data_IF_868039494097
#
_entry.id   IF_868039494097
#
_cell.length_a   1.000
_cell.length_b   1.000
_cell.length_c   1.000
_cell.angle_alpha   90.00
_cell.angle_beta   90.00
_cell.angle_gamma   90.00
#
_symmetry.space_group_name_H-M   'P 1'
#
loop_
_entity.id
_entity.type
_entity.pdbx_description
1 polymer ?
#
# COMPACT_ATOMS: atom_id res chain seq x y z
N UNK A 1 -12.35 -8.89 -28.26
CA UNK A 1 -11.30 -8.11 -28.51
C UNK A 1 -10.99 -7.10 -27.44
N UNK A 2 -9.83 -7.09 -26.81
CA UNK A 2 -9.28 -6.31 -25.76
C UNK A 2 -8.58 -5.06 -26.82
N UNK A 3 -8.86 -4.17 -26.76
CA UNK A 3 -8.44 -2.24 -27.84
C UNK A 3 -8.23 -1.88 -26.44
N UNK A 4 -6.62 -1.65 -26.46
CA UNK A 4 -5.95 -0.97 -25.53
C UNK A 4 -5.51 0.57 -25.99
N UNK A 5 -6.44 1.65 -25.22
CA UNK A 5 -6.10 3.30 -25.67
C UNK A 5 -4.48 3.10 -25.09
N UNK A 6 -4.40 4.64 -24.90
CA UNK A 6 -3.00 5.22 -24.56
C UNK A 6 -2.79 4.58 -23.08
N UNK A 7 -1.44 4.80 -23.00
CA UNK A 7 -0.91 4.33 -21.51
C UNK A 7 -1.24 5.86 -20.60
N UNK A 8 -1.35 5.33 -18.74
CA UNK A 8 -1.26 6.47 -18.43
C UNK A 8 0.31 7.82 -18.75
N UNK A 9 1.45 6.90 -19.07
CA UNK A 9 2.63 7.60 -19.25
C UNK A 9 2.63 8.10 -20.63
N UNK A 10 1.98 8.03 -21.43
CA UNK A 10 1.82 8.49 -22.84
C UNK A 10 0.77 9.87 -22.76
N UNK A 11 0.26 9.93 -22.04
CA UNK A 11 -1.33 10.67 -21.58
C UNK A 11 -0.59 11.77 -20.82
N UNK A 12 0.10 11.60 -19.99
CA UNK A 12 1.25 12.55 -19.37
C UNK A 12 2.20 13.42 -20.15
N UNK A 13 2.82 12.54 -20.87
CA UNK A 13 4.04 13.01 -22.09
C UNK A 13 3.23 14.44 -23.39
N UNK A 14 1.70 13.37 -23.44
CA UNK A 14 1.07 14.52 -24.70
C UNK A 14 0.35 15.61 -23.71
N UNK A 15 0.59 15.74 -22.27
CA UNK A 15 -0.28 16.99 -21.83
C UNK A 15 -1.65 16.69 -21.26
N UNK A 16 -2.13 15.76 -21.75
CA UNK A 16 -3.75 15.15 -21.25
C UNK A 16 -3.48 14.76 -19.37
N UNK A 17 -2.99 14.22 -19.42
CA UNK A 17 -2.33 14.18 -17.70
C UNK A 17 -1.44 15.50 -16.54
N UNK A 18 -1.37 15.41 -15.45
CA UNK A 18 -0.47 16.20 -15.05
C UNK A 18 0.48 14.63 -14.48
N UNK A 19 2.08 15.06 -14.15
CA UNK A 19 2.63 14.50 -13.27
C UNK A 19 2.23 14.59 -12.39
N UNK A 20 2.68 13.17 -11.56
CA UNK A 20 2.77 12.96 -10.01
C UNK A 20 3.88 13.00 -9.56
N UNK A 21 3.87 13.67 -7.90
CA UNK A 21 4.29 13.19 -6.65
C UNK A 21 3.48 12.63 -5.86
N UNK A 22 4.65 11.32 -5.86
CA UNK A 22 4.00 10.34 -4.65
C UNK A 22 4.33 10.94 -2.74
N UNK A 23 4.20 10.89 -1.99
CA UNK A 23 4.84 10.83 -0.65
C UNK A 23 3.87 9.77 0.09
N UNK A 24 4.62 8.88 0.71
CA UNK A 24 4.21 7.68 1.67
C UNK A 24 4.99 7.17 2.57
N UNK A 25 4.65 6.94 3.83
CA UNK A 25 5.51 6.96 5.17
C UNK A 25 6.44 5.66 4.84
N UNK A 26 7.44 5.13 5.46
CA UNK A 26 8.32 4.01 5.16
C UNK A 26 7.69 3.12 5.97
N UNK A 27 7.04 3.12 6.33
CA UNK A 27 6.24 1.92 7.82
C UNK A 27 4.98 2.15 7.26
N UNK A 28 4.27 1.14 6.80
CA UNK A 28 2.89 1.58 5.88
C UNK A 28 1.89 0.69 7.30
N UNK A 29 0.39 0.70 7.92
CA UNK A 29 -0.31 -0.24 8.63
C UNK A 29 0.15 -1.57 8.67
N UNK A 30 -0.61 -2.56 9.20
CA UNK A 30 0.11 -3.78 9.39
C UNK A 30 -1.22 -4.14 8.99
N UNK A 31 -1.62 -4.81 7.50
CA UNK A 31 -3.07 -4.99 6.70
C UNK A 31 -2.68 -6.88 7.02
N UNK A 32 -1.80 -7.50 7.15
CA UNK A 32 -1.91 -8.81 7.59
C UNK A 32 -3.24 -9.91 7.59
N UNK A 33 -3.43 -9.00 8.64
CA UNK A 33 -4.42 -10.17 9.44
C UNK A 33 -5.95 -9.04 8.70
N UNK A 34 -6.32 -8.45 7.75
CA UNK A 34 -7.42 -8.16 7.20
C UNK A 34 -8.02 -9.47 6.19
N UNK A 35 -8.94 -9.40 6.55
CA UNK A 35 -10.05 -10.63 5.56
C UNK A 35 -10.10 -10.00 4.04
N UNK A 36 -10.37 -10.95 3.09
CA UNK A 36 -10.72 -10.01 1.65
C UNK A 36 -12.20 -10.59 1.10
N UNK A 37 -12.51 -9.91 1.14
CA UNK A 37 -14.29 -10.08 0.17
C UNK A 37 -13.90 -9.49 -0.75
N UNK A 38 -14.34 -10.17 -1.74
CA UNK A 38 -14.55 -9.63 -3.84
C UNK A 38 -13.42 -8.75 -3.94
N UNK A 39 -12.48 -9.84 -3.45
CA UNK A 39 -10.81 -9.35 -4.17
C UNK A 39 -10.17 -8.58 -3.70
N UNK A 40 -10.63 -7.27 -2.65
CA UNK A 40 -10.19 -6.27 -1.79
C UNK A 40 -10.10 -7.20 -0.21
N UNK A 41 -10.13 -5.93 0.57
CA UNK A 41 -9.81 -5.47 1.83
C UNK A 41 -11.52 -5.78 2.38
N UNK A 42 -12.17 -6.01 3.52
CA UNK A 42 -12.88 -6.17 3.90
C UNK A 42 -13.14 -4.43 4.76
N UNK A 43 -13.83 -3.76 3.96
CA UNK A 43 -13.84 -2.12 4.42
C UNK A 43 -13.81 -2.04 5.90
N UNK A 44 -14.87 -2.58 6.82
CA UNK A 44 -14.85 -2.50 7.57
C UNK A 44 -13.93 -2.71 8.83
N UNK A 45 -13.07 -4.13 8.47
CA UNK A 45 -11.78 -4.49 8.90
C UNK A 45 -10.42 -2.96 8.29
N UNK A 46 -10.22 -3.13 7.69
CA UNK A 46 -9.19 -1.81 6.88
C UNK A 46 -9.97 -0.52 7.55
N UNK A 47 -11.28 -0.12 7.83
CA UNK A 47 -11.53 0.82 8.38
C UNK A 47 -11.32 1.05 10.15
N UNK A 48 -11.08 0.31 10.79
CA UNK A 48 -10.92 -0.32 11.71
C UNK A 48 -8.83 -0.24 12.00
N UNK A 49 -8.29 -0.44 10.89
CA UNK A 49 -7.04 -0.31 11.16
C UNK A 49 -6.20 1.27 10.97
N UNK A 50 -7.02 1.84 9.99
CA UNK A 50 -6.96 3.23 9.64
C UNK A 50 -7.57 4.05 10.70
N UNK A 51 -8.75 4.20 11.05
CA UNK A 51 -9.41 5.22 12.33
C UNK A 51 -8.39 4.94 13.64
N UNK A 52 -6.98 5.56 13.09
CA UNK A 52 -6.33 5.51 14.42
C UNK A 52 -5.87 7.33 14.55
N UNK A 53 -6.12 7.59 15.35
CA UNK A 53 -5.92 8.93 15.28
C UNK A 53 -4.22 9.52 15.23
N UNK A 54 -3.52 8.53 15.23
CA UNK A 54 -2.09 8.88 14.06
C UNK A 54 -1.96 8.71 12.96
N UNK A 55 -3.05 7.70 12.43
CA UNK A 55 -2.91 7.89 10.60
C UNK A 55 -3.78 8.77 10.00
N UNK A 56 -4.72 9.71 10.97
CA UNK A 56 -5.35 10.42 10.67
C UNK A 56 -4.78 12.18 10.84
N UNK A 57 -4.22 12.26 12.00
CA UNK A 57 -3.28 13.07 12.59
C UNK A 57 -2.60 13.28 11.49
N UNK A 58 -1.47 12.31 11.28
CA UNK A 58 -0.52 12.22 9.77
C UNK A 58 -0.98 12.71 8.88
N UNK A 59 -2.05 12.71 8.40
CA UNK A 59 -2.64 12.95 7.13
C UNK A 59 -2.89 14.28 7.11
N UNK A 60 -3.32 14.78 8.56
CA UNK A 60 -3.40 16.54 8.17
C UNK A 60 -2.22 16.86 8.58
N UNK A 61 -1.24 16.49 9.55
CA UNK A 61 -0.08 17.27 9.40
C UNK A 61 0.64 17.18 7.63
N UNK A 62 0.49 16.17 6.98
CA UNK A 62 1.38 15.75 5.67
C UNK A 62 0.47 16.97 4.80
N UNK A 63 -0.60 17.07 5.08
CA UNK A 63 -1.53 18.37 4.13
C UNK A 63 -0.75 19.33 4.05
N UNK A 64 -1.01 19.75 5.46
CA UNK A 64 -0.69 20.69 6.10
C UNK A 64 0.85 21.40 5.25
N UNK A 65 1.85 20.29 5.09
CA UNK A 65 2.93 20.83 5.12
C UNK A 65 2.72 20.59 3.39
N UNK A 66 2.54 19.89 2.60
CA UNK A 66 3.15 19.38 1.58
C UNK A 66 2.08 19.98 0.55
N UNK A 67 0.67 20.59 0.78
CA UNK A 67 -0.33 20.96 0.06
C UNK A 67 -1.12 21.85 0.66
N UNK A 68 -0.78 22.45 2.05
CA UNK A 68 -1.66 23.69 2.30
C UNK A 68 -2.18 24.57 1.46
N UNK A 69 -3.56 24.92 1.37
CA UNK A 69 -4.40 24.93 0.30
C UNK A 69 -4.85 25.08 -0.91
N UNK A 70 -4.00 23.75 -1.14
CA UNK A 70 -4.78 22.82 -2.61
C UNK A 70 -5.91 22.07 -2.45
N UNK A 71 -7.12 21.99 -3.56
CA UNK A 71 -8.02 21.10 -3.00
C UNK A 71 -7.74 19.96 -3.28
N UNK A 72 -7.85 19.03 -2.09
CA UNK A 72 -7.71 17.60 -2.04
C UNK A 72 -8.95 16.77 -1.76
N UNK A 73 -8.96 15.66 -2.19
CA UNK A 73 -9.53 14.02 -1.84
C UNK A 73 -9.53 13.13 -1.29
N UNK A 74 -9.61 12.96 -0.23
CA UNK A 74 -9.71 12.52 0.54
C UNK A 74 -10.77 10.86 0.38
N UNK A 75 -10.02 9.73 0.33
CA UNK A 75 -9.96 8.65 0.02
C UNK A 75 -10.33 7.52 1.24
N UNK A 76 -11.59 7.30 1.91
CA UNK A 76 -11.79 6.84 3.24
C UNK A 76 -12.45 5.25 3.04
N UNK A 77 -12.28 4.45 3.97
CA UNK A 77 -12.82 3.09 3.74
C UNK A 77 -14.51 2.87 3.36
N UNK A 78 -15.11 3.31 4.48
CA UNK A 78 -16.61 3.57 4.85
C UNK A 78 -16.68 5.16 5.21
N UNK A 79 -18.53 4.77 5.58
CA UNK A 79 -18.61 6.34 5.79
C UNK A 79 -18.26 6.90 7.66
N UNK A 80 -18.38 6.10 8.84
CA UNK A 80 -17.62 6.29 9.41
C UNK A 80 -16.47 6.67 9.89
N UNK A 81 -15.73 6.40 8.71
CA UNK A 81 -14.50 6.61 9.08
C UNK A 81 -14.10 8.37 8.23
N UNK A 82 -14.56 7.96 6.83
CA UNK A 82 -14.85 9.29 6.46
C UNK A 82 -15.39 10.39 7.25
N UNK A 83 -16.44 10.11 8.10
CA UNK A 83 -17.18 11.71 9.01
C UNK A 83 -16.21 11.69 10.15
N UNK A 84 -14.85 10.53 10.92
CA UNK A 84 -14.24 11.04 11.45
C UNK A 84 -12.94 11.92 10.77
N UNK A 85 -12.86 11.50 9.55
CA UNK A 85 -11.37 12.02 9.00
C UNK A 85 -12.10 13.52 8.70
N UNK A 86 -13.19 13.58 8.13
CA UNK A 86 -14.03 15.06 8.42
C UNK A 86 -14.28 16.00 9.34
N UNK A 87 -14.61 15.34 10.41
CA UNK A 87 -14.77 15.90 11.78
C UNK A 87 -12.81 16.56 12.11
N UNK A 88 -11.95 15.66 11.93
CA UNK A 88 -10.67 16.17 12.14
C UNK A 88 -10.06 17.41 11.19
N UNK A 89 -10.35 17.16 9.75
CA UNK A 89 -9.84 18.15 9.11
C UNK A 89 -10.40 19.88 8.94
N UNK A 90 -11.73 19.83 10.08
CA UNK A 90 -12.41 20.80 10.46
C UNK A 90 -11.77 21.10 11.60
N UNK A 91 -11.86 20.77 12.42
CA UNK A 91 -11.45 20.74 13.99
C UNK A 91 -9.60 21.55 14.13
N UNK A 92 -9.08 20.95 12.59
CA UNK A 92 -8.00 21.72 12.37
C UNK A 92 -7.83 23.44 11.75
N UNK A 93 -9.18 23.43 11.02
CA UNK A 93 -9.38 25.05 10.72
C UNK A 93 -9.52 24.81 9.56
N UNK A 94 -9.35 23.06 8.47
CA UNK A 94 -9.00 23.26 7.11
C UNK A 94 -10.74 22.74 6.70
N UNK A 95 -11.59 23.95 5.66
CA UNK A 95 -12.61 23.59 4.90
C UNK A 95 -12.80 22.29 4.60
N UNK A 96 -13.41 21.32 5.26
CA UNK A 96 -14.09 19.58 4.75
C UNK A 96 -15.70 19.08 4.29
N UNK A 97 -15.95 19.37 3.90
CA UNK A 97 -16.98 18.54 3.26
C UNK A 97 -16.72 16.94 2.96
N UNK A 98 -18.18 16.04 3.49
CA UNK A 98 -18.54 14.52 2.83
C UNK A 98 -18.99 14.88 1.63
N UNK A 99 -18.83 14.06 0.60
CA UNK A 99 -19.79 13.65 -0.82
C UNK A 99 -19.51 12.34 -0.51
N UNK A 100 -20.91 12.07 -0.42
CA UNK A 100 -21.28 10.70 -0.15
C UNK A 100 -21.91 9.79 -1.49
N UNK A 101 -22.28 9.15 -1.43
CA UNK A 101 -23.68 8.45 -2.60
C UNK A 101 -24.97 8.67 -2.07
N UNK A 102 -24.89 9.30 -1.05
CA UNK A 102 -26.44 9.68 -0.44
C UNK A 102 -26.61 11.27 -0.24
N UNK A 103 -25.44 11.73 -0.56
CA UNK A 103 -25.53 13.33 -0.32
C UNK A 103 -26.61 13.59 -1.27
N UNK A 104 -27.43 14.51 -0.75
CA UNK A 104 -28.25 15.34 -1.49
C UNK A 104 -28.41 16.49 -2.29
N UNK A 105 -27.80 17.60 -1.77
CA UNK A 105 -26.96 18.27 -2.27
C UNK A 105 -25.36 18.72 -3.32
N UNK A 106 -25.54 17.34 -3.82
CA UNK A 106 -24.16 17.17 -4.26
C UNK A 106 -23.39 18.13 -5.49
N UNK A 107 -24.62 18.33 -6.58
CA UNK A 107 -23.93 19.05 -7.77
C UNK A 107 -23.62 20.83 -6.42
N UNK A 108 -24.19 21.49 -5.42
CA UNK A 108 -23.38 22.32 -4.85
C UNK A 108 -22.24 21.79 -4.34
N UNK A 109 -22.32 20.98 -4.03
CA UNK A 109 -20.66 20.38 -3.20
C UNK A 109 -19.96 20.18 -3.92
N UNK A 110 -20.18 19.87 -5.61
CA UNK A 110 -18.91 19.95 -6.41
C UNK A 110 -18.93 21.27 -6.44
N UNK A 111 -19.83 22.32 -7.08
CA UNK A 111 -19.85 23.39 -7.31
C UNK A 111 -18.76 24.13 -6.35
N UNK A 112 -19.07 23.86 -4.85
CA UNK A 112 -18.39 24.86 -4.16
C UNK A 112 -16.76 24.44 -3.66
N UNK A 113 -16.66 23.02 -4.25
CA UNK A 113 -15.29 22.36 -4.06
C UNK A 113 -14.88 22.94 -5.67
N UNK A 114 -14.72 22.91 -6.60
CA UNK A 114 -14.75 23.77 -7.72
C UNK A 114 -13.57 24.97 -7.62
N UNK A 115 -15.02 25.98 -6.61
CA UNK A 115 -14.93 27.46 -6.45
C UNK A 115 -13.99 27.63 -5.77
N UNK A 116 -13.46 26.39 -5.10
CA UNK A 116 -12.09 26.50 -3.95
C UNK A 116 -12.69 27.25 -2.55
N UNK A 117 -14.32 27.24 -2.57
CA UNK A 117 -14.60 27.44 -0.92
C UNK A 117 -15.09 26.22 0.01
N UNK A 118 -14.57 24.87 -0.33
CA UNK A 118 -14.48 23.44 0.12
C UNK A 118 -12.51 23.34 -0.25
N UNK A 119 -11.95 23.17 0.65
CA UNK A 119 -10.50 22.88 0.75
C UNK A 119 -10.00 21.27 0.44
N UNK A 120 -11.28 20.28 1.22
CA UNK A 120 -11.19 19.34 1.56
C UNK A 120 -12.35 18.39 1.07
N UNK A 121 -12.35 17.28 0.40
CA UNK A 121 -13.97 16.69 -0.17
C UNK A 121 -13.50 15.17 -0.13
N UNK A 122 -14.22 14.79 1.36
CA UNK A 122 -13.51 13.97 2.18
C UNK A 122 -15.01 12.72 1.47
N UNK A 123 -14.53 11.37 0.92
CA UNK A 123 -15.78 10.03 0.06
C UNK A 123 -15.43 8.70 0.63
N UNK A 124 -15.95 8.33 0.38
CA UNK A 124 -16.09 6.72 0.56
C UNK A 124 -15.91 5.51 -0.67
N UNK A 125 -16.12 6.07 -1.75
CA UNK A 125 -15.99 5.29 -3.22
C UNK A 125 -15.77 6.30 -4.02
N UNK A 126 -14.70 5.78 -4.97
CA UNK A 126 -14.54 6.88 -6.23
C UNK A 126 -15.98 7.37 -6.43
N UNK A 127 -15.58 8.56 -6.29
CA UNK A 127 -16.76 9.41 -6.63
C UNK A 127 -17.71 9.26 -7.99
N UNK A 128 -19.07 9.05 -7.88
CA UNK A 128 -19.32 8.24 -9.51
C UNK A 128 -19.48 8.85 -10.73
N UNK A 129 -19.83 8.33 -11.57
CA UNK A 129 -20.03 8.80 -13.19
C UNK A 129 -20.85 10.66 -12.76
N UNK A 130 -20.19 11.21 -13.38
CA UNK A 130 -19.99 12.71 -13.19
C UNK A 130 -19.47 13.56 -12.82
N UNK A 131 -18.52 12.94 -12.15
CA UNK A 131 -17.43 13.92 -11.19
C UNK A 131 -16.16 14.33 -11.99
N UNK A 132 -16.05 15.58 -12.12
CA UNK A 132 -15.09 16.02 -12.62
C UNK A 132 -15.16 17.49 -12.67
N UNK A 133 -13.73 17.60 -11.40
CA UNK A 133 -13.33 18.74 -11.24
C UNK A 133 -11.85 18.34 -11.19
N UNK A 134 -11.39 19.34 -12.16
CA UNK A 134 -10.05 19.30 -12.36
C UNK A 134 -9.07 20.35 -11.28
N UNK A 135 -9.72 20.73 -10.46
CA UNK A 135 -9.32 22.07 -9.56
C UNK A 135 -8.41 20.64 -8.47
N UNK A 136 -8.99 19.68 -8.33
CA UNK A 136 -8.31 18.57 -7.71
C UNK A 136 -7.00 18.48 -7.67
N UNK A 137 -6.09 19.00 -6.63
CA UNK A 137 -4.75 18.88 -6.85
C UNK A 137 -3.93 17.42 -5.97
N UNK A 138 -5.15 17.14 -5.05
CA UNK A 138 -4.41 16.14 -4.06
C UNK A 138 -5.01 15.38 -3.90
N UNK A 139 -4.66 14.07 -3.61
CA UNK A 139 -5.30 12.36 -3.60
C UNK A 139 -4.79 12.65 -1.74
N UNK A 140 -5.47 12.23 -0.79
CA UNK A 140 -5.38 11.60 0.22
C UNK A 140 -5.64 10.42 0.13
N UNK A 141 -4.77 8.99 0.52
CA UNK A 141 -5.34 8.01 0.05
C UNK A 141 -5.15 6.79 1.78
N UNK A 142 -6.70 6.89 2.52
CA UNK A 142 -7.03 6.20 3.68
C UNK A 142 -7.41 5.19 3.31
N UNK A 143 -7.58 4.50 2.02
CA UNK A 143 -8.62 3.37 2.11
C UNK A 143 -7.33 2.64 1.07
N UNK A 144 -6.61 1.45 1.95
CA UNK A 144 -5.50 0.03 1.41
C UNK A 144 -6.79 -0.23 0.71
N UNK A 145 -6.47 -0.84 -0.56
CA UNK A 145 -6.70 -1.61 -1.90
C UNK A 145 -6.16 -2.68 -2.41
N UNK A 146 -6.52 -4.08 -2.26
CA UNK A 146 -5.90 -4.52 -3.15
C UNK A 146 -6.26 -4.66 -4.66
N UNK A 147 -6.72 -3.63 -5.71
CA UNK A 147 -7.32 -3.84 -6.66
C UNK A 147 -6.70 -2.52 -7.61
N UNK A 148 -5.92 -2.71 -8.17
CA UNK A 148 -5.13 -2.01 -9.13
C UNK A 148 -6.31 -0.76 -9.58
N UNK A 149 -6.79 -1.33 -10.38
CA UNK A 149 -8.27 -0.16 -10.82
C UNK A 149 -9.03 0.49 -10.17
N UNK A 150 -9.23 -0.03 -8.98
CA UNK A 150 -9.49 1.51 -7.97
C UNK A 150 -8.33 2.47 -7.29
N UNK A 151 -6.95 1.77 -7.45
CA UNK A 151 -6.16 2.37 -6.95
C UNK A 151 -5.82 3.77 -8.29
N UNK A 152 -6.19 3.24 -9.28
CA UNK A 152 -5.94 3.86 -10.50
C UNK A 152 -6.80 5.06 -10.72
N UNK A 153 -8.39 4.65 -10.24
CA UNK A 153 -9.39 5.54 -10.30
C UNK A 153 -9.18 6.01 -9.47
N UNK A 154 -8.86 6.59 -8.02
CA UNK A 154 -8.64 7.37 -7.03
C UNK A 154 -7.43 8.53 -7.48
N UNK A 155 -6.35 7.86 -7.97
CA UNK A 155 -5.10 8.91 -8.45
C UNK A 155 -5.69 9.62 -9.35
N UNK A 156 -6.57 9.16 -10.76
CA UNK A 156 -7.23 9.49 -12.09
C UNK A 156 -7.86 10.93 -11.78
N UNK A 157 -8.17 11.01 -10.29
CA UNK A 157 -9.13 11.96 -10.26
C UNK A 157 -8.09 13.21 -10.06
N UNK A 158 -7.26 12.93 -9.73
CA UNK A 158 -6.16 14.67 -9.67
C UNK A 158 -5.32 14.71 -10.46
N UNK A 159 -4.81 13.41 -11.30
CA UNK A 159 -3.94 13.49 -12.82
C UNK A 159 -4.75 14.79 -13.41
N UNK A 160 -6.01 14.84 -13.59
CA UNK A 160 -5.88 16.39 -14.51
C UNK A 160 -5.42 17.00 -14.80
N UNK A 161 -5.36 18.10 -15.78
CA UNK A 161 -4.83 19.22 -15.87
C UNK A 161 -5.51 20.03 -15.00
N UNK A 162 -5.02 21.15 -14.49
CA UNK A 162 -5.67 22.55 -14.29
C UNK A 162 -5.11 23.49 -14.81
N UNK A 163 -5.15 24.64 -14.63
CA UNK A 163 -4.40 26.36 -14.76
C UNK A 163 -3.68 26.17 -13.56
N UNK A 164 -2.26 26.58 -13.27
CA UNK A 164 -1.70 26.81 -12.38
C UNK A 164 -1.10 25.60 -11.69
N UNK A 165 -1.66 24.51 -12.13
CA UNK A 165 -1.03 22.92 -11.64
C UNK A 165 0.07 22.67 -12.38
N UNK A 166 1.15 22.37 -11.64
CA UNK A 166 2.36 21.96 -11.85
C UNK A 166 2.86 20.14 -11.99
N UNK A 167 1.79 19.65 -10.60
CA UNK A 167 1.59 18.08 -10.15
C UNK A 167 0.68 17.75 -9.70
N UNK A 168 0.36 16.91 -9.72
CA UNK A 168 -0.77 15.96 -8.76
C UNK A 168 0.52 15.52 -7.65
N UNK A 169 -0.22 15.99 -6.67
CA UNK A 169 0.19 15.21 -5.01
C UNK A 169 -0.86 14.19 -4.67
N UNK A 170 0.16 12.91 -4.33
CA UNK A 170 -0.97 11.89 -4.03
C UNK A 170 0.19 11.18 -2.54
N UNK A 171 -0.64 11.74 -1.78
CA UNK A 171 -0.65 11.75 0.01
C UNK A 171 -0.85 9.75 0.14
N UNK A 172 0.03 9.21 0.59
CA UNK A 172 -0.21 7.62 0.49
C UNK A 172 0.01 7.06 1.53
N UNK A 173 -1.02 7.06 2.58
CA UNK A 173 -1.05 6.91 3.87
C UNK A 173 -1.10 5.28 4.19
N UNK A 174 -1.76 4.41 2.62
CA UNK A 174 -2.13 3.31 3.00
C UNK A 174 -0.88 2.27 2.86
N UNK A 175 -0.06 2.75 1.52
CA UNK A 175 1.22 2.11 1.15
C UNK A 175 0.21 1.31 -0.20
N UNK A 176 -0.65 1.80 -1.02
CA UNK A 176 -1.18 1.81 -2.07
C UNK A 176 0.14 1.38 -3.32
N UNK A 177 0.62 2.83 -3.47
CA UNK A 177 2.06 2.98 -4.33
C UNK A 177 3.00 1.51 -4.18
N UNK A 178 3.31 1.41 -2.90
CA UNK A 178 4.10 0.21 -2.37
C UNK A 178 3.29 -1.07 -3.43
N UNK A 179 2.35 -1.49 -3.17
CA UNK A 179 1.81 -2.50 -3.84
C UNK A 179 1.11 -2.65 -5.14
N UNK A 180 0.99 -1.32 -5.85
CA UNK A 180 0.83 -1.26 -7.04
C UNK A 180 1.84 -0.56 -8.47
N UNK A 181 2.70 -0.03 -7.81
CA UNK A 181 3.34 1.05 -8.16
C UNK A 181 2.69 2.39 -8.32
N UNK A 182 3.82 2.69 -9.16
CA UNK A 182 3.43 4.48 -9.87
C UNK A 182 2.40 4.59 -10.98
N UNK A 183 1.52 5.22 -10.92
CA UNK A 183 0.07 5.25 -11.97
C UNK A 183 0.38 5.11 -13.26
N UNK A 184 1.90 5.81 -13.35
CA UNK A 184 2.47 5.69 -14.82
C UNK A 184 3.49 4.35 -15.60
N UNK A 185 3.69 3.48 -14.12
CA UNK A 185 4.32 2.36 -14.67
C UNK A 185 3.32 1.61 -16.26
N UNK A 186 4.77 0.75 -16.67
CA UNK A 186 3.90 0.28 -17.49
C UNK A 186 3.31 -1.13 -17.74
N UNK A 187 1.78 -1.28 -17.83
CA UNK A 187 1.09 -2.35 -17.36
C UNK A 187 0.51 -3.38 -19.16
N UNK A 188 0.90 -4.77 -18.99
CA UNK A 188 0.39 -5.21 -20.14
C UNK A 188 -1.36 -5.63 -19.50
N UNK A 189 -2.18 -5.20 -20.14
CA UNK A 189 -3.55 -5.35 -19.77
C UNK A 189 -3.98 -6.95 -20.62
N UNK A 190 -4.58 -7.61 -20.27
CA UNK A 190 -5.23 -8.95 -20.66
C UNK A 190 -6.76 -9.25 -19.89
N UNK A 191 -7.46 -9.44 -20.79
CA UNK A 191 -8.86 -10.40 -20.43
C UNK A 191 -8.66 -11.80 -19.87
N UNK A 192 -7.72 -12.33 -19.94
CA UNK A 192 -7.36 -13.68 -19.22
C UNK A 192 -7.33 -13.81 -17.86
N UNK A 193 -8.60 -13.81 -17.39
CA UNK A 193 -9.18 -13.85 -15.51
C UNK A 193 -8.61 -15.45 -15.17
N UNK A 194 -7.60 -16.08 -15.86
CA UNK A 194 -7.24 -17.53 -15.19
C UNK A 194 -5.82 -17.89 -14.94
N UNK A 195 -5.15 -17.10 -15.62
CA UNK A 195 -3.71 -17.67 -15.41
C UNK A 195 -3.19 -16.73 -14.65
N UNK A 196 -3.17 -17.45 -13.42
CA UNK A 196 -2.22 -17.30 -12.58
C UNK A 196 -0.64 -17.11 -13.23
N UNK A 197 -0.14 -16.29 -13.39
CA UNK A 197 1.01 -15.49 -13.70
C UNK A 197 1.68 -16.30 -12.60
N UNK A 198 2.34 -17.28 -12.49
CA UNK A 198 3.80 -18.52 -12.36
C UNK A 198 5.17 -17.59 -12.22
N UNK A 199 4.83 -16.71 -13.06
CA UNK A 199 6.14 -16.01 -13.41
C UNK A 199 6.37 -14.80 -12.40
N UNK A 200 7.13 -14.77 -10.96
CA UNK A 200 7.10 -13.54 -11.01
C UNK A 200 6.95 -11.76 -11.35
N UNK A 201 6.27 -11.45 -11.70
CA UNK A 201 6.18 -10.22 -11.38
C UNK A 201 6.83 -9.95 -10.49
N UNK A 202 7.87 -9.02 -10.26
CA UNK A 202 8.89 -8.98 -9.12
C UNK A 202 7.31 -7.58 -8.57
N UNK A 203 7.39 -7.67 -7.30
CA UNK A 203 6.88 -6.71 -7.00
C UNK A 203 7.18 -5.54 -7.19
N UNK A 204 6.48 -4.19 -7.42
CA UNK A 204 6.40 -2.98 -7.68
C UNK A 204 7.83 -2.29 -6.62
N UNK A 205 8.83 -1.58 -7.95
CA UNK A 205 10.31 -1.42 -7.44
C UNK A 205 9.95 0.03 -7.08
N UNK A 206 9.54 0.31 -5.66
CA UNK A 206 9.09 1.56 -5.06
C UNK A 206 10.20 2.07 -3.63
N UNK A 207 10.45 3.05 -3.70
CA UNK A 207 11.66 3.07 -2.36
C UNK A 207 10.90 4.75 -2.13
N UNK A 208 11.11 4.64 -0.66
CA UNK A 208 10.84 5.86 -0.43
C UNK A 208 12.03 6.57 0.81
N UNK A 209 11.74 7.97 0.58
CA UNK A 209 12.70 8.33 1.38
C UNK A 209 12.14 8.59 2.76
N UNK A 210 13.44 8.30 4.09
CA UNK A 210 13.08 8.48 5.10
C UNK A 210 12.70 10.13 5.70
N UNK A 211 13.48 10.61 4.85
CA UNK A 211 13.26 12.50 5.22
C UNK A 211 12.41 12.94 5.16
N UNK A 212 11.72 12.61 3.24
CA UNK A 212 10.95 13.73 2.94
C UNK A 212 9.51 12.69 2.63
N UNK A 213 9.76 11.62 2.62
CA UNK A 213 8.70 10.21 3.07
C UNK A 213 8.02 10.27 0.83
N UNK A 214 8.66 10.93 0.22
CA UNK A 214 8.75 10.75 -0.85
C UNK A 214 8.95 9.20 -1.65
N UNK A 215 8.13 8.98 -2.71
CA UNK A 215 8.03 7.94 -3.56
C UNK A 215 9.08 7.59 -4.77
N UNK A 216 9.13 6.83 -4.66
CA UNK A 216 10.18 6.52 -6.35
C UNK A 216 11.21 5.59 -6.76
N UNK A 217 11.22 5.59 -8.02
CA UNK A 217 11.89 4.37 -8.60
C UNK A 217 13.46 4.17 -7.97
N UNK A 218 13.94 3.32 -7.55
CA UNK A 218 15.34 2.95 -6.46
C UNK A 218 16.07 3.66 -7.51
N UNK A 219 16.86 4.39 -6.65
CA UNK A 219 18.22 5.30 -6.92
C UNK A 219 18.78 5.58 -5.55
N UNK A 220 20.30 5.92 -5.64
CA UNK A 220 20.87 5.89 -4.28
C UNK A 220 20.53 7.67 -3.90
N UNK A 221 20.19 8.64 -4.02
CA UNK A 221 19.59 9.75 -3.95
C UNK A 221 18.19 10.20 -4.07
N UNK A 222 17.51 10.41 -3.27
CA UNK A 222 16.05 11.03 -3.42
C UNK A 222 16.29 12.68 -4.31
N UNK A 223 15.60 12.30 -5.24
CA UNK A 223 14.88 13.09 -5.81
C UNK A 223 14.54 14.53 -5.80
N UNK A 224 13.97 14.39 -4.50
CA UNK A 224 12.85 15.09 -4.03
C UNK A 224 13.80 16.34 -2.61
N UNK A 225 14.49 15.87 -2.23
CA UNK A 225 15.28 16.32 -0.82
C UNK A 225 16.84 16.01 -1.23
N UNK A 226 17.07 15.42 -1.51
CA UNK A 226 18.95 15.17 -2.04
C UNK A 226 19.04 14.21 -1.18
N UNK A 227 18.39 13.28 0.16
CA UNK A 227 19.41 12.69 1.03
C UNK A 227 19.55 11.63 0.60
N UNK A 228 20.07 10.83 0.82
CA UNK A 228 21.18 9.61 0.63
C UNK A 228 20.13 8.30 1.05
N UNK A 229 19.67 8.05 0.02
CA UNK A 229 18.56 6.73 0.09
C UNK A 229 19.42 5.15 -0.44
N UNK A 230 20.55 5.25 -0.43
CA UNK A 230 21.30 4.11 -0.89
C UNK A 230 21.10 3.00 0.23
N UNK A 231 20.80 1.67 -0.54
CA UNK A 231 20.46 0.26 0.39
C UNK A 231 21.69 0.30 1.35
N UNK A 232 21.72 0.10 2.79
CA UNK A 232 22.66 0.18 4.01
C UNK A 232 23.33 -1.39 3.76
N UNK A 233 24.12 -1.60 2.49
CA UNK A 233 25.01 -3.09 1.99
C UNK A 233 25.79 -2.85 3.35
N UNK A 234 24.77 -3.03 4.68
CA UNK A 234 26.28 -3.23 6.12
C UNK A 234 25.22 -4.58 6.32
N UNK A 235 25.47 -5.95 5.64
CA UNK A 235 26.03 -6.97 5.73
C UNK A 235 26.96 -7.01 5.84
N UNK A 236 27.61 -6.72 6.82
CA UNK A 236 29.32 -7.49 7.30
C UNK A 236 28.24 -8.82 7.65
N UNK A 237 28.51 -9.85 6.24
CA UNK A 237 28.36 -11.35 6.46
C UNK A 237 29.69 -11.56 7.53
N UNK A 238 29.45 -11.90 8.83
CA UNK A 238 30.22 -12.61 10.04
C UNK A 238 30.29 -13.69 9.19
N UNK A 239 31.66 -13.87 8.79
CA UNK A 239 32.49 -15.21 8.18
C UNK A 239 32.94 -15.72 9.55
N UNK A 240 32.07 -16.55 10.01
CA UNK A 240 32.03 -17.39 11.02
C UNK A 240 33.06 -18.76 10.41
N UNK A 241 34.06 -18.73 10.60
CA UNK A 241 35.10 -19.81 10.59
C UNK A 241 34.72 -20.91 10.76
N UNK A 242 34.12 -21.36 10.00
CA UNK A 242 33.08 -23.23 9.89
C UNK A 242 33.78 -24.34 9.02
N UNK A 243 34.16 -24.83 9.03
CA UNK A 243 34.82 -26.23 8.67
C UNK A 243 33.75 -26.62 7.57
N UNK A 244 33.98 -26.64 6.69
CA UNK A 244 32.95 -27.21 5.61
C UNK A 244 32.93 -29.20 5.87
N UNK A 245 32.08 -29.73 6.54
CA UNK A 245 31.76 -31.03 6.88
C UNK A 245 30.97 -31.43 5.23
N UNK A 246 31.66 -32.85 5.39
CA UNK A 246 30.99 -33.13 3.92
C UNK A 246 29.90 -34.19 4.56
N UNK A 247 28.78 -33.63 4.66
CA UNK A 247 27.72 -34.33 4.93
C UNK A 247 26.90 -35.12 4.18
N UNK A 248 27.81 -36.87 3.95
CA UNK A 248 27.28 -38.14 3.35
C UNK A 248 25.92 -37.96 3.22
N UNK A 249 25.23 -38.07 2.12
CA UNK A 249 24.08 -38.66 1.88
C UNK A 249 23.41 -39.82 2.63
N UNK A 250 24.07 -41.16 3.20
CA UNK A 250 23.68 -41.66 4.20
C UNK A 250 23.40 -40.83 5.23
N UNK A 251 24.23 -40.19 5.50
CA UNK A 251 24.03 -39.50 7.70
C UNK A 251 22.17 -38.58 7.60
N UNK A 252 22.20 -37.93 6.09
CA UNK A 252 20.95 -37.52 6.20
C UNK A 252 19.99 -37.99 5.96
N UNK A 253 19.75 -39.76 5.81
CA UNK A 253 19.05 -40.59 5.28
C UNK A 253 18.92 -40.87 6.44
N UNK A 254 19.32 -41.11 7.20
CA UNK A 254 19.92 -42.33 8.90
C UNK A 254 19.10 -40.96 9.80
N UNK A 255 19.22 -39.73 9.37
CA UNK A 255 18.79 -38.24 10.58
C UNK A 255 17.24 -38.15 10.33
N UNK A 256 16.93 -38.56 8.83
CA UNK A 256 15.35 -38.36 8.21
C UNK A 256 14.40 -39.95 8.91
N UNK A 257 15.32 -40.90 9.11
CA UNK A 257 14.72 -41.81 9.51
C UNK A 257 14.14 -42.32 10.89
N UNK A 258 15.95 -41.99 11.70
CA UNK A 258 15.73 -41.35 13.33
C UNK A 258 14.39 -40.84 13.34
N UNK A 259 13.72 -39.80 12.89
CA UNK A 259 13.27 -38.82 12.90
C UNK A 259 11.62 -38.88 12.62
N UNK A 260 11.80 -40.14 11.83
CA UNK A 260 10.30 -40.56 11.27
C UNK A 260 9.80 -41.77 12.24
N UNK A 261 10.68 -42.91 12.58
CA UNK A 261 10.58 -43.83 13.59
C UNK A 261 10.43 -43.23 15.58
N UNK A 262 10.90 -42.10 15.80
CA UNK A 262 10.34 -41.08 17.02
C UNK A 262 8.65 -40.99 16.57
N UNK A 263 8.10 -42.13 17.51
CA UNK A 263 6.67 -42.01 17.87
C UNK A 263 6.04 -40.87 19.26
N UNK A 264 6.86 -40.97 20.19
CA UNK A 264 6.66 -40.25 21.84
C UNK A 264 7.32 -38.74 21.41
N UNK A 265 6.89 -37.64 22.16
CA UNK A 265 7.17 -36.77 22.26
C UNK A 265 8.26 -36.59 23.36
N UNK A 266 8.83 -37.70 24.30
CA UNK A 266 9.78 -38.33 24.65
C UNK A 266 11.12 -38.16 23.70
N UNK A 267 10.56 -39.10 22.87
CA UNK A 267 11.68 -39.43 21.78
C UNK A 267 12.21 -38.14 20.92
N UNK A 268 11.25 -37.53 20.73
CA UNK A 268 11.21 -36.26 19.50
C UNK A 268 12.31 -35.55 21.17
N UNK A 269 11.68 -35.14 21.97
CA UNK A 269 12.95 -34.24 22.96
C UNK A 269 13.86 -34.76 22.84
N UNK A 270 14.29 -35.94 23.12
CA UNK A 270 15.78 -36.65 23.23
C UNK A 270 16.09 -36.45 21.36
N UNK A 271 15.60 -36.10 20.34
CA UNK A 271 16.42 -36.12 19.32
C UNK A 271 16.88 -34.63 19.04
N UNK A 272 15.62 -33.77 20.08
CA UNK A 272 15.82 -32.31 19.56
C UNK A 272 16.97 -31.69 20.26
N UNK A 273 17.28 -32.53 21.39
CA UNK A 273 18.41 -32.41 22.11
C UNK A 273 19.81 -32.99 21.86
N UNK A 274 19.45 -33.58 21.02
CA UNK A 274 20.82 -34.70 19.98
C UNK A 274 20.82 -33.68 19.06
N UNK A 275 20.39 -32.88 18.45
CA UNK A 275 20.51 -32.03 17.50
C UNK A 275 20.41 -30.42 17.35
N UNK A 276 20.67 -29.74 18.86
CA UNK A 276 20.50 -28.33 19.24
C UNK A 276 19.31 -28.33 18.58
N UNK A 277 17.63 -28.55 18.75
CA UNK A 277 16.51 -27.79 18.43
C UNK A 277 16.20 -27.38 20.00
N UNK A 278 15.19 -26.37 19.72
CA UNK A 278 14.58 -26.09 20.74
C UNK A 278 13.36 -27.45 21.02
N UNK A 279 13.06 -27.73 22.66
CA UNK A 279 11.76 -27.88 22.83
C UNK A 279 10.47 -27.57 21.93
N UNK A 280 10.30 -26.70 21.61
CA UNK A 280 9.33 -26.40 21.06
C UNK A 280 9.04 -26.66 19.55
N UNK A 281 10.26 -27.20 18.55
CA UNK A 281 10.18 -28.29 17.57
C UNK A 281 10.05 -29.84 18.03
N UNK A 282 9.91 -30.05 18.72
CA UNK A 282 9.49 -31.50 19.11
C UNK A 282 7.60 -31.94 19.61
N UNK A 283 7.02 -30.32 20.29
CA UNK A 283 6.05 -30.36 21.01
C UNK A 283 5.60 -30.35 18.98
N UNK A 284 6.04 -28.92 18.13
CA UNK A 284 5.00 -29.01 16.97
C UNK A 284 5.07 -30.23 16.01
N UNK A 285 6.26 -31.10 16.20
CA UNK A 285 6.34 -32.80 15.14
C UNK A 285 5.37 -33.23 16.11
N UNK A 286 5.01 -33.60 17.27
CA UNK A 286 4.42 -34.36 17.98
C UNK A 286 2.68 -34.28 17.77
N UNK A 287 2.69 -32.60 17.75
CA UNK A 287 1.02 -32.31 17.54
C UNK A 287 0.78 -32.45 15.86
N UNK A 288 1.71 -32.17 15.22
CA UNK A 288 1.21 -32.42 13.37
C UNK A 288 0.97 -33.75 13.70
N UNK A 289 1.14 -34.66 13.92
CA UNK A 289 1.39 -36.03 13.65
C UNK A 289 0.03 -36.90 14.48
N UNK A 290 -0.18 -36.06 15.75
CA UNK A 290 -1.73 -36.57 16.10
C UNK A 290 -2.90 -35.55 15.59
N UNK A 291 -2.78 -35.06 14.59
CA UNK A 291 -4.00 -34.73 13.74
C UNK A 291 -4.17 -35.46 12.34
N UNK A 292 -3.68 -36.50 12.08
CA UNK A 292 -4.21 -37.51 10.99
C UNK A 292 -4.70 -38.94 11.61
#
# INVERSE_FOLDING_TARGET
HLVLGPSVAELIDAGYLSHSRIYAPPVVADLSGIRTRAGDYANDQAAAAMDRPTVTGDAIAHYQRLAAGQQAIAFCCNIAHAESVCAAFLAAGIRAVLLLGTTINRDQVVADFGAGLVQILVTVDVVSEGFDVPAASVAILLRPTKSLGLYLQQVGRVLRPAPGKQAALILDHVGNVTRHGFPDDHRDWTLDDGIKRTTGTAAPSVRTCPECYAAFKPQPICPVCGANCAPITNRKIRQLAGELQELKRSEMRQARRKQGTARTLEQLLALANERGYSPGWAYRIFHARGKR
#
